data_IF_935500576959
#
_entry.id   IF_935500576959
#
_cell.length_a   1.000
_cell.length_b   1.000
_cell.length_c   1.000
_cell.angle_alpha   90.00
_cell.angle_beta   90.00
_cell.angle_gamma   90.00
#
_symmetry.space_group_name_H-M   'P 1'
#
loop_
_entity.id
_entity.type
_entity.pdbx_description
1 polymer ?
#
# COMPACT_ATOMS: atom_id res chain seq x y z
N UNK A 1 -17.12 -5.33 0.09
CA UNK A 1 -17.02 -6.95 -0.38
C UNK A 1 -17.98 -7.27 -0.42
N UNK A 2 -19.10 -7.69 0.47
CA UNK A 2 -20.13 -8.70 0.81
C UNK A 2 -20.68 -8.47 -0.49
N UNK A 3 -21.68 -7.24 -0.59
CA UNK A 3 -22.59 -6.50 -1.52
C UNK A 3 -22.02 -6.72 -2.85
N UNK A 4 -20.98 -6.59 -3.11
CA UNK A 4 -20.18 -6.84 -4.21
C UNK A 4 -20.30 -8.51 -4.91
N UNK A 5 -19.62 -9.04 -3.93
CA UNK A 5 -19.53 -10.59 -4.41
C UNK A 5 -20.99 -11.36 -4.14
N UNK A 6 -22.07 -10.64 -4.00
CA UNK A 6 -23.65 -11.09 -3.77
C UNK A 6 -24.03 -10.68 -5.43
N UNK A 7 -23.63 -9.94 -6.17
CA UNK A 7 -23.61 -9.77 -7.59
C UNK A 7 -23.07 -10.76 -8.65
N UNK A 8 -22.76 -11.64 -7.90
CA UNK A 8 -21.88 -12.50 -8.61
C UNK A 8 -21.01 -11.90 -10.16
N UNK A 9 -20.08 -11.00 -9.71
CA UNK A 9 -19.73 -10.42 -10.57
C UNK A 9 -18.17 -10.96 -11.42
N UNK A 10 -17.93 -10.54 -12.44
CA UNK A 10 -16.38 -10.59 -12.79
C UNK A 10 -15.85 -8.95 -12.94
N UNK A 11 -14.57 -9.48 -11.84
CA UNK A 11 -13.80 -8.32 -11.24
C UNK A 11 -13.11 -8.10 -10.17
N UNK A 12 -12.71 -7.12 -9.59
CA UNK A 12 -11.80 -6.99 -8.43
C UNK A 12 -12.24 -6.04 -7.44
N UNK A 13 -12.18 -5.76 -6.18
CA UNK A 13 -12.13 -4.88 -5.75
C UNK A 13 -10.94 -4.38 -5.26
N UNK A 14 -9.98 -3.39 -5.01
CA UNK A 14 -9.24 -2.60 -4.14
C UNK A 14 -9.45 -1.98 -2.83
N UNK A 15 -9.15 -2.22 -1.79
CA UNK A 15 -9.34 -0.78 -0.68
C UNK A 15 -7.73 -0.91 0.18
N UNK A 16 -8.25 0.60 0.26
CA UNK A 16 -6.83 0.72 1.06
C UNK A 16 -6.99 2.39 2.03
N UNK A 17 -6.42 2.50 2.65
CA UNK A 17 -6.23 4.09 3.18
C UNK A 17 -5.99 4.97 3.09
N UNK A 18 -6.25 6.12 3.04
CA UNK A 18 -4.58 7.10 2.08
C UNK A 18 -4.16 7.47 3.11
N UNK A 19 -4.00 7.66 4.20
CA UNK A 19 -3.16 7.29 5.42
C UNK A 19 -3.42 6.73 7.00
N UNK A 20 -2.29 6.19 7.57
CA UNK A 20 -2.54 6.15 8.87
C UNK A 20 -3.19 7.50 10.01
N UNK A 21 -3.36 6.79 11.11
CA UNK A 21 -2.87 8.03 11.77
C UNK A 21 -2.47 7.40 13.33
N UNK A 22 -1.86 8.95 14.01
CA UNK A 22 -1.60 8.04 15.19
C UNK A 22 -2.53 8.61 16.39
N UNK A 23 -2.78 7.54 17.46
CA UNK A 23 -3.78 7.56 18.33
C UNK A 23 -3.63 6.43 19.56
N UNK A 24 -2.37 7.93 20.26
CA UNK A 24 -1.38 7.43 21.49
C UNK A 24 -0.08 6.03 21.19
N UNK A 25 -0.34 5.40 19.99
CA UNK A 25 0.35 3.75 20.12
C UNK A 25 1.82 4.23 20.18
N UNK A 26 2.72 5.35 20.08
CA UNK A 26 3.78 5.39 19.65
C UNK A 26 4.16 5.99 21.14
N UNK A 27 4.95 5.14 21.73
CA UNK A 27 6.02 5.66 23.29
C UNK A 27 6.11 7.21 23.01
N UNK A 28 6.39 8.20 24.02
CA UNK A 28 5.38 7.73 25.46
C UNK A 28 4.10 8.19 25.67
N UNK A 29 3.10 7.68 24.27
CA UNK A 29 1.93 7.72 24.00
C UNK A 29 1.21 9.08 24.56
N UNK A 30 1.71 10.27 23.90
CA UNK A 30 1.25 11.33 24.03
C UNK A 30 0.43 12.29 22.44
N UNK A 31 0.95 11.41 21.71
CA UNK A 31 0.64 12.30 20.26
C UNK A 31 -0.84 11.42 19.79
N UNK A 32 -1.53 12.48 19.45
CA UNK A 32 -2.75 11.69 18.42
C UNK A 32 -2.95 12.61 17.39
N UNK A 33 -3.30 12.07 16.44
CA UNK A 33 -3.58 12.77 15.29
C UNK A 33 -2.23 12.41 14.26
N UNK A 34 -2.04 14.07 13.21
CA UNK A 34 -0.63 13.51 12.36
C UNK A 34 -0.13 14.87 11.96
N UNK A 35 1.35 14.60 12.06
CA UNK A 35 2.20 15.77 11.78
C UNK A 35 3.45 15.20 10.79
N UNK A 36 3.14 15.74 10.06
CA UNK A 36 4.45 15.15 9.01
C UNK A 36 5.87 15.76 9.29
N UNK A 37 6.40 16.97 9.97
CA UNK A 37 7.65 17.25 10.31
C UNK A 37 7.88 16.12 11.37
N UNK A 38 6.67 15.41 12.11
CA UNK A 38 6.91 14.91 13.44
C UNK A 38 6.62 13.51 13.23
N UNK A 39 7.19 12.88 12.30
CA UNK A 39 6.36 11.25 11.76
C UNK A 39 6.16 10.09 12.76
N UNK A 40 5.25 9.72 13.09
CA UNK A 40 5.07 8.29 13.37
C UNK A 40 4.88 7.30 12.54
N UNK A 41 4.98 6.03 12.99
CA UNK A 41 4.97 4.88 11.86
C UNK A 41 3.40 4.48 11.77
N UNK A 42 2.59 4.98 12.68
CA UNK A 42 1.32 4.96 12.31
C UNK A 42 0.59 5.49 11.61
N UNK A 43 1.04 6.80 11.33
CA UNK A 43 0.45 7.17 10.63
C UNK A 43 0.74 7.45 8.92
N UNK A 44 1.08 6.02 8.79
CA UNK A 44 1.49 5.94 7.48
C UNK A 44 1.54 4.29 7.15
N UNK A 45 1.22 3.66 7.70
CA UNK A 45 1.11 2.30 8.21
C UNK A 45 -1.00 2.18 7.25
N UNK A 46 -1.14 1.38 6.39
CA UNK A 46 -2.30 1.18 6.10
C UNK A 46 -2.72 0.03 5.74
N UNK A 47 -4.14 -0.14 5.14
CA UNK A 47 -4.56 -1.87 5.37
C UNK A 47 -4.36 -1.38 3.87
N UNK A 48 -3.83 -2.74 2.91
CA UNK A 48 -4.24 -2.68 1.37
C UNK A 48 -4.66 -3.99 1.08
N UNK A 49 -6.11 -4.02 0.87
CA UNK A 49 -6.35 -5.21 0.70
C UNK A 49 -6.94 -5.56 -0.81
N UNK A 50 -6.74 -6.82 -1.52
CA UNK A 50 -7.17 -6.85 -2.93
C UNK A 50 -8.22 -8.36 -2.46
N UNK A 51 -9.94 -8.05 -3.08
CA UNK A 51 -10.49 -9.20 -3.42
C UNK A 51 -10.82 -9.21 -4.81
N UNK A 52 -10.50 -10.57 -5.42
CA UNK A 52 -11.41 -10.89 -6.74
C UNK A 52 -11.98 -11.75 -6.56
N UNK A 53 -13.34 -11.90 -7.25
CA UNK A 53 -14.34 -12.58 -7.69
C UNK A 53 -13.48 -13.74 -8.45
N UNK A 54 -14.27 -15.14 -8.62
CA UNK A 54 -14.30 -16.35 -8.44
C UNK A 54 -13.97 -16.05 -10.37
N UNK A 55 -15.12 -15.27 -10.93
CA UNK A 55 -15.23 -15.54 -12.54
C UNK A 55 -13.65 -14.61 -13.58
N UNK A 56 -13.38 -13.53 -12.20
CA UNK A 56 -11.80 -13.03 -12.24
C UNK A 56 -10.80 -13.30 -12.48
N UNK A 57 -10.92 -14.65 -11.32
CA UNK A 57 -9.87 -15.00 -11.06
C UNK A 57 -10.17 -16.95 -12.12
N UNK A 58 -11.20 -16.96 -12.17
CA UNK A 58 -11.13 -18.29 -13.45
C UNK A 58 -10.59 -17.58 -14.76
N UNK A 59 -10.55 -16.00 -15.33
CA UNK A 59 -10.50 -15.93 -16.35
C UNK A 59 -8.92 -15.17 -16.36
N UNK A 60 -8.57 -14.79 -15.47
CA UNK A 60 -7.27 -14.60 -15.25
C UNK A 60 -6.58 -14.85 -13.59
N UNK A 61 -5.97 -16.40 -13.95
CA UNK A 61 -5.59 -17.34 -12.81
C UNK A 61 -4.25 -16.45 -12.38
N UNK A 62 -4.13 -16.14 -11.15
CA UNK A 62 -3.16 -15.31 -10.28
C UNK A 62 -3.14 -15.61 -9.18
N UNK A 63 -1.52 -15.91 -8.62
CA UNK A 63 -1.56 -16.14 -7.23
C UNK A 63 -0.36 -15.34 -6.78
N UNK A 64 -1.53 -14.58 -5.56
CA UNK A 64 -0.66 -13.38 -5.00
C UNK A 64 -0.19 -13.78 -3.48
N UNK A 65 -0.40 -14.89 -2.74
CA UNK A 65 -0.04 -15.44 -1.58
C UNK A 65 1.77 -15.05 -1.14
N UNK A 66 2.81 -14.95 -2.73
CA UNK A 66 3.67 -14.93 -2.02
C UNK A 66 4.20 -13.14 -2.15
N UNK A 67 2.87 -12.11 -2.40
CA UNK A 67 3.21 -10.79 -2.88
C UNK A 67 2.68 -10.05 -1.55
N UNK A 68 1.92 -10.56 -0.82
CA UNK A 68 1.64 -10.18 0.55
C UNK A 68 2.18 -9.40 2.09
N UNK A 69 3.33 -9.61 1.52
CA UNK A 69 4.96 -9.41 2.46
C UNK A 69 5.74 -8.33 1.63
N UNK A 70 5.98 -8.09 0.35
CA UNK A 70 6.23 -6.75 -0.62
C UNK A 70 6.10 -5.53 0.60
N UNK A 71 7.16 -4.69 0.94
CA UNK A 71 7.33 -3.67 1.39
C UNK A 71 6.92 -2.58 0.28
N UNK A 72 5.74 -2.01 0.12
CA UNK A 72 5.33 -1.14 -0.86
C UNK A 72 4.85 0.09 -0.45
N UNK A 73 4.82 0.96 -1.29
CA UNK A 73 4.31 2.67 -1.11
C UNK A 73 2.73 2.67 -1.55
N UNK A 74 1.98 3.31 -1.21
CA UNK A 74 0.61 3.35 -2.12
C UNK A 74 0.89 4.83 -3.19
N UNK A 75 2.04 5.51 -3.24
CA UNK A 75 2.33 6.38 -4.18
C UNK A 75 2.88 5.94 -5.34
N UNK A 76 2.48 4.51 -5.51
CA UNK A 76 2.95 3.89 -6.97
C UNK A 76 1.74 2.98 -6.98
N UNK A 77 0.35 3.40 -6.52
CA UNK A 77 -1.02 2.88 -6.43
C UNK A 77 -0.74 2.51 -7.96
N UNK A 78 -1.02 3.34 -9.39
CA UNK A 78 -1.32 3.73 -10.12
C UNK A 78 -0.93 1.94 -11.12
N UNK A 79 0.56 1.94 -11.21
CA UNK A 79 0.95 0.79 -11.68
C UNK A 79 0.36 -0.70 -10.88
N UNK A 80 0.07 -0.67 -9.54
CA UNK A 80 -0.73 -1.76 -9.56
C UNK A 80 -2.00 -2.07 -10.50
N UNK A 81 -2.57 -1.02 -9.97
CA UNK A 81 -3.83 -1.02 -10.41
C UNK A 81 -3.86 -1.26 -11.98
N UNK A 82 -2.98 -0.49 -12.85
CA UNK A 82 -2.24 -1.13 -14.20
C UNK A 82 -2.24 -2.27 -14.22
N UNK A 83 -1.58 -3.07 -13.54
CA UNK A 83 -0.54 -4.20 -13.91
C UNK A 83 -2.61 -5.48 -13.60
N UNK A 84 -3.49 -5.02 -12.44
CA UNK A 84 -4.77 -5.45 -12.02
C UNK A 84 -5.20 -5.65 -13.08
N UNK A 85 -5.46 -4.16 -13.64
CA UNK A 85 -6.59 -3.76 -15.12
C UNK A 85 -5.88 -4.87 -16.27
N UNK A 86 -4.67 -5.05 -16.09
CA UNK A 86 -4.06 -5.16 -17.73
C UNK A 86 -4.15 -4.73 -18.81
N UNK A 87 -3.66 -3.19 -18.10
CA UNK A 87 -3.13 -2.13 -18.97
C UNK A 87 -1.54 -2.37 -19.08
N UNK A 88 -1.07 -1.37 -20.63
CA UNK A 88 0.35 -1.71 -20.85
C UNK A 88 0.06 -0.12 -21.51
N UNK A 89 1.11 0.70 -21.51
CA UNK A 89 1.35 1.84 -22.05
C UNK A 89 2.76 2.54 -22.01
N UNK A 90 2.71 3.64 -22.55
CA UNK A 90 4.35 4.29 -22.47
C UNK A 90 4.00 4.93 -20.68
N UNK A 91 5.03 4.68 -19.82
CA UNK A 91 4.92 4.81 -18.54
C UNK A 91 4.51 3.64 -17.93
N UNK A 92 4.04 2.99 -17.89
CA UNK A 92 3.92 2.03 -16.90
C UNK A 92 5.30 0.85 -16.55
N UNK A 93 5.25 0.81 -15.25
CA UNK A 93 6.38 0.65 -14.75
C UNK A 93 5.56 -0.58 -14.16
N UNK A 94 6.15 -1.85 -14.54
CA UNK A 94 6.17 -3.03 -13.73
C UNK A 94 6.33 -3.50 -12.84
N UNK A 95 7.74 -3.19 -12.31
CA UNK A 95 8.48 -3.36 -11.19
C UNK A 95 8.38 -2.61 -9.71
N UNK A 96 6.89 -1.03 -10.04
CA UNK A 96 6.34 -0.43 -9.13
C UNK A 96 5.09 -1.12 -9.08
N UNK A 97 4.69 -1.94 -9.68
CA UNK A 97 3.15 -2.98 -9.30
C UNK A 97 3.25 -3.69 -8.37
N UNK A 98 2.98 -3.76 -7.13
CA UNK A 98 3.07 -4.75 -6.17
C UNK A 98 2.42 -6.28 -6.23
N UNK A 99 1.86 -6.24 -7.07
CA UNK A 99 1.46 -7.68 -7.67
C UNK A 99 2.11 -8.26 -9.23
N UNK A 100 2.92 -7.59 -9.64
CA UNK A 100 3.78 -8.14 -10.70
C UNK A 100 4.95 -9.03 -10.41
N UNK A 101 5.09 -9.80 -10.95
CA UNK A 101 6.37 -10.65 -11.08
C UNK A 101 7.99 -10.15 -10.89
N UNK A 102 7.33 -8.75 -11.63
CA UNK A 102 8.80 -8.20 -11.85
C UNK A 102 9.01 -6.94 -10.57
N UNK A 103 8.07 -6.76 -9.23
CA UNK A 103 8.24 -6.10 -8.29
C UNK A 103 9.59 -5.80 -7.84
N UNK A 104 9.75 -4.87 -7.80
CA UNK A 104 11.35 -4.40 -6.81
C UNK A 104 10.95 -3.72 -6.23
N UNK A 105 10.75 -4.03 -4.80
CA UNK A 105 11.14 -2.78 -3.67
C UNK A 105 11.98 -1.72 -3.74
N UNK A 106 11.64 -0.71 -3.57
CA UNK A 106 12.41 0.68 -3.24
C UNK A 106 11.96 1.50 -2.41
N UNK A 107 13.04 2.11 -1.59
CA UNK A 107 12.65 3.33 -0.86
C UNK A 107 11.07 3.73 -0.61
N UNK A 108 10.75 3.89 0.45
CA UNK A 108 9.28 4.18 1.36
C UNK A 108 9.40 5.68 1.57
N UNK A 109 9.47 6.16 0.44
CA UNK A 109 9.93 8.07 0.98
C UNK A 109 8.55 8.21 0.93
N UNK A 110 8.94 9.57 2.99
CA UNK A 110 8.02 9.95 3.18
C UNK A 110 8.35 11.03 3.62
N UNK A 111 7.31 12.23 3.82
CA UNK A 111 8.07 13.64 4.41
C UNK A 111 7.38 14.39 3.31
N UNK A 112 7.69 16.28 3.28
CA UNK A 112 7.07 16.97 2.31
C UNK A 112 8.14 17.43 1.09
N UNK A 113 7.48 16.40 0.00
CA UNK A 113 8.13 16.62 -1.35
C UNK A 113 8.42 17.99 -1.83
N UNK A 114 7.44 19.01 -1.34
CA UNK A 114 8.15 20.09 -1.68
C UNK A 114 9.14 21.24 -0.79
N UNK A 115 9.23 20.62 0.00
CA UNK A 115 10.19 21.34 1.21
C UNK A 115 11.94 20.46 0.67
N UNK A 116 12.29 21.19 0.29
CA UNK A 116 14.32 20.60 -0.11
C UNK A 116 14.73 20.13 0.70
N UNK A 117 14.93 18.88 0.26
CA UNK A 117 15.55 17.68 1.19
C UNK A 117 15.03 17.23 2.77
N UNK A 118 13.49 17.49 2.61
CA UNK A 118 12.91 16.63 3.13
C UNK A 118 12.08 15.27 3.84
N UNK A 119 12.85 14.76 2.32
CA UNK A 119 12.15 13.06 2.28
C UNK A 119 13.37 12.03 3.10
N UNK A 120 12.18 11.48 4.24
CA UNK A 120 13.34 10.39 4.68
C UNK A 120 12.87 9.21 4.53
N UNK A 121 13.22 7.94 4.43
CA UNK A 121 13.04 6.87 4.33
C UNK A 121 12.17 6.26 5.54
N UNK A 122 10.84 5.75 5.29
CA UNK A 122 9.94 5.13 6.16
C UNK A 122 10.28 4.23 7.25
N UNK A 123 11.38 3.16 6.90
CA UNK A 123 12.31 2.02 7.55
C UNK A 123 13.02 2.84 8.89
N UNK A 124 13.59 4.42 8.40
CA UNK A 124 14.20 4.84 9.63
C UNK A 124 13.47 5.43 10.63
N UNK A 125 12.34 5.32 10.60
CA UNK A 125 11.21 5.12 11.96
C UNK A 125 11.92 4.37 12.87
N UNK A 126 11.13 4.93 14.27
CA UNK A 126 11.72 3.77 15.36
C UNK A 126 10.18 2.93 15.41
N UNK A 127 10.28 1.96 16.26
CA UNK A 127 9.39 1.09 16.59
C UNK A 127 8.77 0.47 16.17
N UNK A 128 9.41 -0.23 15.01
CA UNK A 128 9.15 -0.96 13.77
C UNK A 128 9.08 -2.58 13.93
N UNK A 129 9.77 -2.89 15.39
CA UNK A 129 9.09 -4.07 15.92
C UNK A 129 7.67 -4.47 16.87
N UNK A 130 7.38 -3.47 16.83
CA UNK A 130 5.77 -3.21 17.19
C UNK A 130 4.71 -4.28 16.32
N UNK A 131 3.70 -4.71 16.82
CA UNK A 131 2.90 -5.79 16.37
C UNK A 131 2.04 -4.65 14.87
N UNK A 132 1.95 -4.83 13.74
CA UNK A 132 1.35 -3.85 12.84
C UNK A 132 2.24 -2.82 12.56
N UNK A 133 3.43 -2.54 12.93
CA UNK A 133 3.94 -1.47 12.39
C UNK A 133 5.64 -1.62 11.83
N UNK A 134 5.42 -2.26 11.09
CA UNK A 134 6.72 -3.31 10.42
C UNK A 134 6.82 -2.02 9.30
#
# INVERSE_FOLDING_TARGET
IKDYKATDPNGFLLYFSDHGEEVYDTPPHKTQGRNEDNPTRHMYTVPFLLWTSEKWQAAHPRDFSQDVNRKYSSSELIHTWSDLAGFTYDGFDPTRAITSPQFKETTRWIGNPYKKNALIDYDSLPYGDQIGNQ
#
